data_IF_752077733353
#
_entry.id   IF_752077733353
#
_cell.length_a   1.000
_cell.length_b   1.000
_cell.length_c   1.000
_cell.angle_alpha   90.00
_cell.angle_beta   90.00
_cell.angle_gamma   90.00
#
_symmetry.space_group_name_H-M   'P 1'
#
loop_
_entity.id
_entity.type
_entity.pdbx_description
1 polymer ?
#
# COMPACT_ATOMS: atom_id res chain seq x y z
N UNK A 1 0.35 -15.96 -7.03
CA UNK A 1 1.19 -15.32 -6.19
C UNK A 1 -0.17 -13.89 -5.47
N UNK A 2 -0.02 -13.54 -4.48
CA UNK A 2 -0.74 -12.69 -3.60
C UNK A 2 -0.19 -11.11 -3.50
N UNK A 3 -1.42 -10.45 -3.75
CA UNK A 3 -0.98 -8.53 -3.51
C UNK A 3 -0.99 -8.45 -2.08
N UNK A 4 -0.68 -7.50 -1.64
CA UNK A 4 -0.63 -6.89 -0.32
C UNK A 4 -0.67 -5.22 -0.11
N UNK A 5 -1.47 -4.68 0.38
CA UNK A 5 -1.68 -3.36 1.29
C UNK A 5 -1.67 -3.20 2.80
N UNK A 6 -0.08 -2.83 2.99
CA UNK A 6 0.09 -3.16 4.51
C UNK A 6 0.29 -1.60 4.82
N UNK A 7 -0.25 -0.68 5.79
CA UNK A 7 -0.60 0.50 6.47
C UNK A 7 0.11 0.00 8.00
N UNK A 8 1.26 1.15 8.81
CA UNK A 8 1.46 1.24 9.70
C UNK A 8 1.33 2.55 9.81
N UNK A 9 0.97 2.46 11.15
CA UNK A 9 0.18 3.74 11.66
C UNK A 9 1.15 4.22 13.34
N UNK A 10 1.77 5.35 12.43
CA UNK A 10 2.99 5.28 13.35
C UNK A 10 2.61 5.71 14.69
N UNK A 11 3.02 5.20 15.79
CA UNK A 11 3.19 5.41 17.25
C UNK A 11 1.91 5.47 17.93
N UNK A 12 0.77 4.82 16.94
CA UNK A 12 -0.39 4.41 17.42
C UNK A 12 -0.59 3.16 18.40
N UNK A 13 -1.16 3.60 19.60
CA UNK A 13 -1.17 2.75 20.72
C UNK A 13 -2.64 1.75 20.91
N UNK A 14 -3.45 2.45 20.04
CA UNK A 14 -4.86 1.04 20.16
C UNK A 14 -5.67 1.33 19.07
N UNK A 15 -6.23 0.10 18.84
CA UNK A 15 -6.75 0.11 17.29
C UNK A 15 -8.05 0.99 17.41
N UNK A 16 -8.09 1.49 15.87
CA UNK A 16 -9.46 2.17 15.49
C UNK A 16 -10.76 1.87 15.62
N UNK A 17 -11.77 2.00 16.03
CA UNK A 17 -12.94 1.29 16.45
C UNK A 17 -13.75 1.42 15.50
N UNK A 18 -13.72 2.17 14.55
CA UNK A 18 -14.51 2.77 13.22
C UNK A 18 -13.73 2.88 12.26
N UNK A 19 -14.36 2.16 11.02
CA UNK A 19 -13.52 2.03 9.49
C UNK A 19 -15.00 2.00 8.49
N UNK A 20 -14.29 2.59 7.50
CA UNK A 20 -15.77 2.04 6.35
C UNK A 20 -15.85 0.49 6.00
N UNK A 21 -17.50 0.26 5.78
CA UNK A 21 -18.05 -1.13 5.66
C UNK A 21 -17.37 -2.40 5.23
N UNK A 22 -16.94 -1.42 3.74
CA UNK A 22 -16.30 -2.26 2.65
C UNK A 22 -14.83 -3.00 2.87
N UNK A 23 -13.74 -1.97 3.68
CA UNK A 23 -12.81 -2.55 4.05
C UNK A 23 -12.48 -2.82 5.38
N UNK A 24 -12.18 -4.34 5.18
CA UNK A 24 -11.17 -5.18 6.18
C UNK A 24 -9.73 -4.86 6.84
N UNK A 25 -10.05 -4.03 7.92
CA UNK A 25 -8.80 -3.75 8.40
C UNK A 25 -8.03 -4.94 9.57
N UNK A 26 -7.06 -5.55 9.22
CA UNK A 26 -6.74 -6.55 10.13
C UNK A 26 -5.37 -5.85 10.85
N UNK A 27 -5.57 -5.68 12.00
CA UNK A 27 -4.18 -6.04 12.85
C UNK A 27 -3.58 -6.76 13.62
N UNK A 28 -2.45 -6.53 13.18
CA UNK A 28 -1.57 -8.05 12.93
C UNK A 28 -0.65 -8.12 13.90
N UNK A 29 0.00 -7.24 14.09
CA UNK A 29 1.13 -6.88 15.21
C UNK A 29 0.48 -6.90 16.85
N UNK A 30 -0.65 -7.43 16.82
CA UNK A 30 -1.34 -7.36 18.47
C UNK A 30 -1.74 -9.03 18.64
N UNK A 31 -1.79 -10.06 17.79
CA UNK A 31 -1.44 -11.30 17.74
C UNK A 31 -0.72 -12.11 17.87
N UNK A 32 -0.42 -12.30 18.93
CA UNK A 32 0.84 -12.63 19.15
C UNK A 32 1.19 -14.12 18.64
N UNK A 33 0.90 -15.22 18.42
CA UNK A 33 0.62 -16.50 18.52
C UNK A 33 0.92 -16.66 16.57
N UNK A 34 0.91 -15.56 15.65
CA UNK A 34 0.38 -15.95 14.43
C UNK A 34 1.91 -14.80 13.73
N UNK A 35 3.02 -14.32 14.08
CA UNK A 35 3.81 -13.09 13.17
C UNK A 35 5.34 -13.04 13.26
N UNK A 36 5.84 -13.41 14.39
CA UNK A 36 6.81 -12.54 14.48
C UNK A 36 8.30 -13.48 13.68
N UNK A 37 7.96 -13.91 13.17
CA UNK A 37 9.08 -14.94 12.43
C UNK A 37 9.91 -14.24 11.22
N UNK A 38 8.21 -13.82 10.33
CA UNK A 38 8.46 -13.61 8.72
C UNK A 38 8.85 -11.85 8.38
N UNK A 39 7.98 -11.30 9.05
CA UNK A 39 8.30 -10.03 8.79
C UNK A 39 9.71 -9.24 9.42
N UNK A 40 10.58 -9.79 10.05
CA UNK A 40 11.56 -9.35 11.05
C UNK A 40 12.71 -9.44 9.88
N UNK A 41 12.73 -10.49 8.94
CA UNK A 41 13.42 -11.04 7.85
C UNK A 41 13.28 -9.53 6.73
N UNK A 42 12.32 -9.11 6.12
CA UNK A 42 12.20 -8.48 4.70
C UNK A 42 11.61 -7.21 5.02
N UNK A 43 11.37 -6.50 6.00
CA UNK A 43 10.90 -5.07 6.22
C UNK A 43 11.60 -4.32 7.79
N UNK A 44 12.70 -4.80 7.26
CA UNK A 44 13.16 -3.28 8.45
C UNK A 44 12.88 -2.43 8.75
N UNK A 45 12.43 -1.53 7.87
CA UNK A 45 12.17 0.04 8.25
C UNK A 45 11.01 -0.38 8.64
N UNK A 46 9.76 -0.42 7.96
CA UNK A 46 8.93 -0.80 9.39
C UNK A 46 8.49 -1.59 9.96
N UNK A 47 9.38 -2.31 10.50
CA UNK A 47 9.41 -3.20 11.79
C UNK A 47 10.75 -2.02 12.71
N UNK A 48 11.31 -1.35 12.06
CA UNK A 48 11.76 -0.68 13.37
C UNK A 48 11.14 0.72 13.70
N UNK A 49 9.38 0.77 12.86
CA UNK A 49 8.86 1.60 13.80
C UNK A 49 7.79 0.91 14.77
N UNK A 50 7.62 1.78 15.15
CA UNK A 50 6.63 1.90 16.31
C UNK A 50 5.49 2.04 16.23
N UNK A 51 4.66 1.41 16.13
CA UNK A 51 2.87 1.31 15.86
C UNK A 51 1.85 0.07 15.81
N UNK A 52 0.90 0.45 15.41
CA UNK A 52 -0.09 -0.70 14.70
C UNK A 52 -0.03 -1.21 13.50
N UNK A 53 0.32 -2.31 12.97
CA UNK A 53 0.31 -2.63 10.92
C UNK A 53 -1.27 -3.24 11.25
N UNK A 54 -1.40 -2.28 10.17
CA UNK A 54 -3.13 -2.89 9.61
C UNK A 54 -2.54 -3.46 7.91
N UNK A 55 -3.97 -4.50 7.31
CA UNK A 55 -3.56 -4.93 6.64
C UNK A 55 -5.05 -4.68 5.75
N UNK A 56 -5.32 -3.89 4.11
CA UNK A 56 -6.41 -3.76 3.92
C UNK A 56 -7.06 -5.36 2.97
N UNK A 57 -7.97 -5.64 3.28
CA UNK A 57 -8.82 -6.40 2.54
C UNK A 57 -10.32 -6.21 2.42
N UNK A 58 -10.95 -6.56 1.09
CA UNK A 58 -12.50 -6.74 1.03
C UNK A 58 -13.10 -7.25 2.42
N UNK A 59 -12.31 -8.76 2.27
CA UNK A 59 -13.40 -9.59 3.18
C UNK A 59 -12.28 -10.08 4.31
N UNK A 60 -12.29 -10.38 5.77
CA UNK A 60 -11.88 -10.75 7.04
C UNK A 60 -10.95 -11.84 6.71
N UNK A 61 -11.68 -12.91 6.04
CA UNK A 61 -10.79 -14.02 5.89
C UNK A 61 -9.84 -14.09 4.76
N UNK A 62 -10.28 -13.26 4.06
CA UNK A 62 -9.05 -13.12 2.72
C UNK A 62 -7.51 -12.45 2.95
N UNK A 63 -6.67 -13.34 2.40
CA UNK A 63 -5.09 -13.01 3.10
C UNK A 63 -4.47 -12.20 1.67
N UNK A 64 -5.30 -11.50 0.90
CA UNK A 64 -4.67 -10.67 -0.55
C UNK A 64 -5.85 -9.72 -0.45
N UNK A 65 -5.24 -8.64 -0.74
CA UNK A 65 -5.78 -7.25 -1.47
C UNK A 65 -5.71 -6.83 -2.86
N UNK A 66 -5.80 -8.08 -3.66
CA UNK A 66 -6.41 -8.27 -5.24
C UNK A 66 -7.59 -7.82 -5.35
N UNK A 67 -8.70 -7.91 -4.69
CA UNK A 67 -10.09 -7.29 -4.52
C UNK A 67 -10.32 -5.78 -4.14
N UNK A 68 -8.57 -5.18 -3.92
CA UNK A 68 -8.95 -3.90 -3.88
C UNK A 68 -8.37 -3.22 -4.98
N UNK A 69 -7.28 -4.14 -5.53
CA UNK A 69 -6.69 -3.83 -6.33
C UNK A 69 -6.45 -4.43 -7.71
N UNK A 70 -6.36 -3.98 -9.15
CA UNK A 70 -6.65 -5.05 -10.48
C UNK A 70 -4.90 -4.51 -10.82
N UNK A 71 -3.99 -5.24 -11.29
CA UNK A 71 -3.02 -5.41 -12.06
C UNK A 71 -3.49 -4.64 -13.34
N UNK A 72 -2.79 -3.71 -13.56
CA UNK A 72 -3.03 -2.73 -15.01
C UNK A 72 -1.49 -2.97 -15.51
N UNK A 73 -2.42 -3.71 -17.01
CA UNK A 73 -0.77 -3.89 -17.83
C UNK A 73 -0.62 -3.19 -18.80
N UNK A 74 0.10 -2.55 -18.59
CA UNK A 74 1.04 -1.22 -19.57
C UNK A 74 0.92 -1.78 -20.86
N UNK A 75 -0.27 -1.40 -21.47
CA UNK A 75 0.03 -1.46 -23.38
C UNK A 75 0.57 -0.16 -24.04
N UNK A 76 1.86 -0.55 -24.05
CA UNK A 76 3.19 0.59 -24.36
C UNK A 76 2.25 1.32 -25.49
N UNK A 77 1.73 0.40 -26.68
CA UNK A 77 1.10 0.90 -27.57
C UNK A 77 0.00 2.23 -27.81
N UNK A 78 -0.83 1.66 -26.89
CA UNK A 78 -2.18 2.39 -26.23
C UNK A 78 -2.37 3.58 -25.62
N UNK A 79 -0.80 3.60 -25.18
CA UNK A 79 -0.22 4.88 -24.12
C UNK A 79 0.46 6.27 -25.35
N UNK A 80 0.64 5.84 -26.10
CA UNK A 80 2.02 6.53 -27.00
C UNK A 80 1.07 7.56 -27.92
N UNK A 81 -0.33 7.26 -28.02
CA UNK A 81 -1.19 8.23 -29.12
C UNK A 81 -1.98 9.00 -28.05
N UNK A 82 -2.68 8.48 -27.36
CA UNK A 82 -3.91 8.91 -26.31
C UNK A 82 -3.84 9.72 -25.37
N UNK A 83 -2.74 9.47 -24.60
CA UNK A 83 -2.49 10.15 -23.31
C UNK A 83 -0.82 10.52 -23.06
N UNK A 84 -0.87 11.51 -23.54
CA UNK A 84 0.96 11.93 -23.28
C UNK A 84 1.03 12.65 -21.47
N UNK A 85 0.71 11.66 -21.18
CA UNK A 85 1.19 11.98 -19.86
C UNK A 85 2.38 11.14 -19.92
N UNK A 86 3.65 11.91 -19.82
CA UNK A 86 5.07 11.75 -19.65
C UNK A 86 5.21 10.33 -18.82
N UNK A 87 5.05 9.02 -19.56
CA UNK A 87 5.36 7.76 -18.50
C UNK A 87 6.40 7.82 -17.60
N UNK A 88 7.64 8.91 -17.71
CA UNK A 88 8.34 9.79 -16.96
C UNK A 88 7.71 9.99 -15.44
N UNK A 89 6.75 10.54 -15.56
CA UNK A 89 6.56 11.10 -14.65
C UNK A 89 5.47 10.46 -13.34
N UNK A 90 5.15 9.07 -14.27
CA UNK A 90 4.82 7.97 -13.18
C UNK A 90 5.72 6.97 -12.63
N UNK A 91 7.14 7.08 -13.38
CA UNK A 91 8.33 5.93 -12.81
C UNK A 91 8.54 7.08 -11.48
N UNK A 92 9.11 5.82 -10.70
CA UNK A 92 9.75 6.71 -9.24
C UNK A 92 11.18 7.18 -9.48
N UNK A 93 11.49 8.61 -9.22
CA UNK A 93 12.63 8.76 -9.44
C UNK A 93 13.70 8.30 -9.66
N UNK A 94 13.92 7.00 -9.03
CA UNK A 94 15.35 5.95 -9.03
C UNK A 94 15.36 5.65 -10.68
N UNK A 95 14.28 5.69 -11.29
CA UNK A 95 14.40 4.75 -12.83
C UNK A 95 14.14 5.76 -13.68
N UNK A 96 14.79 5.38 -14.61
CA UNK A 96 15.25 5.72 -16.22
C UNK A 96 14.40 6.03 -17.53
N UNK A 97 13.60 4.38 -17.09
CA UNK A 97 12.92 4.17 -18.27
C UNK A 97 12.18 2.79 -17.70
N UNK A 98 10.89 2.64 -18.80
CA UNK A 98 9.74 1.20 -18.54
C UNK A 98 10.89 0.43 -19.03
N UNK A 99 11.90 0.17 -19.67
CA UNK A 99 12.60 -1.18 -19.41
C UNK A 99 13.80 -1.74 -18.91
N UNK A 100 13.88 -0.76 -17.79
CA UNK A 100 14.02 -0.93 -16.59
C UNK A 100 13.35 -1.45 -15.42
N UNK A 101 12.44 -1.20 -15.48
CA UNK A 101 11.53 -1.43 -14.25
C UNK A 101 10.67 -2.72 -14.58
N UNK A 102 11.04 -3.98 -14.28
CA UNK A 102 10.33 -5.28 -14.18
C UNK A 102 9.21 -4.89 -12.64
N UNK A 103 8.72 -3.90 -13.00
CA UNK A 103 7.60 -3.97 -12.35
C UNK A 103 6.26 -4.00 -12.61
N UNK A 104 4.99 -4.30 -11.96
CA UNK A 104 3.66 -4.44 -11.92
C UNK A 104 3.10 -3.40 -11.55
N UNK A 105 2.16 -2.34 -12.33
CA UNK A 105 1.21 -1.35 -11.78
C UNK A 105 0.11 -2.09 -11.32
N UNK A 106 -0.25 -1.44 -10.19
CA UNK A 106 -1.53 -2.21 -9.60
C UNK A 106 -2.58 -0.60 -9.50
N UNK A 107 -3.60 -0.74 -10.29
CA UNK A 107 -4.56 0.43 -10.03
C UNK A 107 -5.93 0.18 -8.90
N UNK A 108 -6.42 1.14 -8.09
CA UNK A 108 -6.91 0.44 -7.38
C UNK A 108 -8.36 0.48 -8.16
N UNK A 109 -9.51 -0.60 -7.47
CA UNK A 109 -10.98 -0.65 -8.16
C UNK A 109 -11.79 0.59 -7.84
N UNK A 110 -12.53 1.33 -8.85
CA UNK A 110 -13.09 2.46 -8.84
C UNK A 110 -14.38 1.67 -7.56
N UNK A 111 -15.17 0.76 -7.50
CA UNK A 111 -15.71 0.31 -6.48
C UNK A 111 -15.03 0.61 -5.14
N UNK A 112 -13.95 0.61 -4.84
CA UNK A 112 -13.14 0.41 -3.67
C UNK A 112 -12.17 2.10 -3.40
N UNK A 113 -12.11 2.62 -4.58
CA UNK A 113 -11.20 3.79 -4.70
C UNK A 113 -11.23 4.65 -3.21
N UNK A 114 -12.51 5.56 -2.91
CA UNK A 114 -13.17 5.96 -2.30
C UNK A 114 -13.21 5.66 -0.66
N UNK A 115 -13.25 3.98 -0.02
CA UNK A 115 -13.43 3.17 1.09
C UNK A 115 -11.84 3.64 1.30
N UNK A 116 -10.51 3.21 0.59
CA UNK A 116 -9.57 2.95 0.78
C UNK A 116 -8.73 4.42 0.83
N UNK A 117 -9.19 5.61 0.01
CA UNK A 117 -8.04 6.67 0.64
C UNK A 117 -8.92 7.45 2.08
N UNK A 118 -10.33 7.03 2.19
CA UNK A 118 -11.40 6.97 3.48
C UNK A 118 -10.57 6.59 4.75
N UNK A 119 -10.67 5.26 4.27
CA UNK A 119 -9.46 4.43 5.38
C UNK A 119 -8.19 4.51 5.52
N UNK A 120 -7.42 5.21 4.56
CA UNK A 120 -5.83 6.11 4.53
C UNK A 120 -5.97 7.35 5.54
N UNK A 121 -6.87 8.47 5.45
CA UNK A 121 -7.50 9.56 6.10
C UNK A 121 -7.71 9.27 7.54
N UNK A 122 -8.57 8.40 7.80
CA UNK A 122 -8.52 8.11 9.48
C UNK A 122 -7.24 7.33 9.89
N UNK A 123 -6.76 6.16 9.03
CA UNK A 123 -5.85 5.67 9.81
C UNK A 123 -4.68 6.99 10.32
N UNK A 124 -4.00 8.24 9.26
CA UNK A 124 -3.91 9.37 9.51
C UNK A 124 -3.70 9.93 10.66
N UNK A 125 -4.96 10.52 10.51
CA UNK A 125 -6.03 11.35 11.91
C UNK A 125 -5.50 10.38 13.02
N UNK A 126 -6.02 8.68 13.25
CA UNK A 126 -5.61 8.65 14.37
C UNK A 126 -4.36 8.34 14.68
N UNK A 127 -3.12 8.63 13.97
CA UNK A 127 -1.45 8.74 14.77
C UNK A 127 -1.37 9.82 15.00
N UNK A 128 -0.71 9.82 16.05
CA UNK A 128 -0.39 10.62 17.25
C UNK A 128 0.18 11.78 16.47
N UNK A 129 1.40 11.56 15.45
CA UNK A 129 1.82 12.35 14.52
C UNK A 129 1.47 12.46 13.18
N UNK A 130 0.13 12.13 13.00
CA UNK A 130 -0.28 11.99 11.70
C UNK A 130 0.38 11.63 10.65
N UNK A 131 0.72 10.54 10.82
CA UNK A 131 1.60 9.69 9.72
C UNK A 131 1.44 8.49 9.66
N UNK A 132 1.45 7.56 8.39
CA UNK A 132 1.50 6.26 8.08
C UNK A 132 2.87 6.00 7.52
N UNK A 133 3.30 4.86 7.12
CA UNK A 133 4.04 4.25 6.28
C UNK A 133 3.13 2.94 5.46
N UNK A 134 3.13 3.67 4.13
CA UNK A 134 2.32 2.41 3.61
C UNK A 134 2.89 1.68 2.34
N UNK A 135 2.59 0.49 2.38
CA UNK A 135 3.32 -0.70 1.53
C UNK A 135 2.49 -1.62 0.85
N UNK A 136 2.79 -1.13 -0.29
CA UNK A 136 2.12 -2.29 -1.36
C UNK A 136 3.39 -3.26 -1.93
N UNK A 137 2.98 -4.56 -1.57
CA UNK A 137 4.02 -5.38 -2.22
C UNK A 137 2.91 -6.47 -2.71
N UNK A 138 3.54 -6.80 -3.70
CA UNK A 138 3.60 -8.26 -4.29
C UNK A 138 4.38 -9.38 -3.65
N UNK A 139 3.87 -10.52 -3.33
CA UNK A 139 4.53 -11.69 -2.40
C UNK A 139 5.67 -12.57 -3.34
N UNK A 140 6.72 -12.02 -2.74
CA UNK A 140 7.75 -12.66 -4.34
C UNK A 140 9.01 -13.23 -3.02
N UNK A 141 9.55 -14.50 -3.22
CA UNK A 141 10.63 -15.12 -1.87
C UNK A 141 11.91 -14.07 -2.03
N UNK A 142 12.40 -12.90 -2.22
CA UNK A 142 12.88 -12.24 -2.39
C UNK A 142 12.87 -10.58 -2.18
N UNK A 143 11.98 -10.12 -1.33
CA UNK A 143 11.70 -9.16 -1.14
C UNK A 143 12.56 -7.97 -0.55
N UNK A 144 12.74 -6.95 -1.64
CA UNK A 144 13.60 -5.56 -0.95
C UNK A 144 12.66 -4.66 -0.55
N UNK A 145 12.79 -3.68 0.67
CA UNK A 145 11.81 -2.59 1.19
C UNK A 145 12.34 -1.62 0.48
N UNK A 146 11.90 -0.80 -0.89
CA UNK A 146 11.88 0.40 -1.33
C UNK A 146 11.40 1.20 -0.59
N UNK A 147 12.50 2.91 -0.42
CA UNK A 147 11.44 3.47 0.55
C UNK A 147 11.50 5.08 0.08
N UNK A 148 10.35 5.28 -1.00
CA UNK A 148 10.02 6.01 -1.62
C UNK A 148 10.74 8.07 -0.88
N UNK A 149 10.19 8.05 0.42
CA UNK A 149 10.40 9.03 0.99
C UNK A 149 8.42 9.54 1.43
N UNK A 150 8.88 10.84 2.24
CA UNK A 150 7.22 11.06 2.37
C UNK A 150 6.47 11.80 1.67
N UNK A 151 5.50 11.82 1.02
CA UNK A 151 4.35 12.34 0.50
C UNK A 151 3.13 12.64 1.25
N UNK A 152 2.61 13.96 1.12
CA UNK A 152 1.40 14.31 1.68
C UNK A 152 -0.07 13.85 1.03
N UNK A 153 -0.87 13.18 1.86
CA UNK A 153 -2.33 12.25 1.29
C UNK A 153 -2.65 13.09 0.01
N UNK A 154 -2.64 15.06 0.02
CA UNK A 154 -3.37 15.40 -1.32
C UNK A 154 -2.32 14.74 -2.41
N UNK A 155 -1.16 15.03 -2.28
CA UNK A 155 -0.74 14.43 -3.39
C UNK A 155 -0.58 13.12 -3.72
N UNK A 156 -0.84 12.46 -2.66
CA UNK A 156 -0.68 10.77 -3.20
C UNK A 156 -2.03 10.48 -3.67
N UNK A 157 -3.28 10.78 -3.62
CA UNK A 157 -4.33 10.89 -4.22
C UNK A 157 -4.32 11.73 -5.76
N UNK A 158 -3.63 12.40 -5.90
CA UNK A 158 -3.31 13.06 -7.56
C UNK A 158 -2.37 12.33 -7.79
N UNK A 159 -1.85 11.40 -7.69
CA UNK A 159 -0.95 10.55 -7.94
C UNK A 159 -1.78 8.85 -8.84
N UNK A 160 -2.86 8.91 -8.26
CA UNK A 160 -3.62 7.57 -8.09
C UNK A 160 -5.03 7.74 -9.33
#
# INVERSE_FOLDING_TARGET
>A
MSYDLNILCVNQKKKIKELPVNICVNARNKNKDAYPKYYDRYFHFMNSISGIWYYLTEEEENWSSFELCNMCEIDDELYSERYPLKLRELYPFWCDSADELDIDIFCLREKHKEDVLKTMQILIESSPIRRIVFLAKYQIVDDSEFIYGTINYEKFVELL
#
